data_IF_622043291920
#
_entry.id   IF_622043291920
#
_cell.length_a   1.000
_cell.length_b   1.000
_cell.length_c   1.000
_cell.angle_alpha   90.00
_cell.angle_beta   90.00
_cell.angle_gamma   90.00
#
_symmetry.space_group_name_H-M   'P 1'
#
loop_
_entity.id
_entity.type
_entity.pdbx_description
1 polymer ?
#
# COMPACT_ATOMS: atom_id res chain seq x y z
N UNK A 1 -6.79 -17.12 6.50
CA UNK A 1 -5.33 -16.39 6.50
C UNK A 1 -4.62 -17.08 7.96
N UNK A 2 -5.14 -16.30 9.13
CA UNK A 2 -3.91 -16.83 10.20
C UNK A 2 -4.99 -18.02 10.50
N UNK A 3 -5.94 -18.71 10.30
CA UNK A 3 -6.41 -19.45 10.23
C UNK A 3 -5.81 -21.57 9.70
N UNK A 4 -4.80 -20.90 8.68
CA UNK A 4 -4.04 -21.50 8.06
C UNK A 4 -2.25 -21.12 8.28
N UNK A 5 -2.36 -20.28 9.45
CA UNK A 5 -0.62 -20.04 9.57
C UNK A 5 -0.28 -18.91 9.46
N UNK A 6 -0.74 -18.04 8.29
CA UNK A 6 -0.05 -16.77 8.03
C UNK A 6 -0.21 -15.49 8.77
N UNK A 7 0.74 -14.87 9.47
CA UNK A 7 0.33 -13.94 9.85
C UNK A 7 -0.27 -12.82 9.06
N UNK A 8 -1.05 -11.64 9.47
CA UNK A 8 -1.70 -10.66 8.84
C UNK A 8 -1.71 -9.08 9.49
N UNK A 9 -1.85 -8.18 9.29
CA UNK A 9 -1.26 -6.81 9.92
C UNK A 9 -2.51 -6.14 10.39
N UNK A 10 -3.58 -7.46 11.34
CA UNK A 10 -4.29 -6.79 11.87
C UNK A 10 -4.50 -5.59 12.89
N UNK A 11 -3.34 -6.01 13.92
CA UNK A 11 -2.91 -5.12 14.89
C UNK A 11 -2.15 -4.38 15.58
N UNK A 12 -1.89 -3.78 14.32
CA UNK A 12 -0.37 -3.04 13.94
C UNK A 12 -1.29 -1.69 13.61
N UNK A 13 -1.07 -0.28 14.19
CA UNK A 13 -1.41 0.88 13.61
C UNK A 13 -0.07 1.00 12.83
N UNK A 14 -0.25 1.85 11.28
CA UNK A 14 0.16 1.94 10.09
C UNK A 14 0.22 3.54 10.04
N UNK A 15 1.48 3.80 9.36
CA UNK A 15 1.86 5.40 8.90
C UNK A 15 1.60 5.51 7.21
N UNK A 16 1.61 6.04 6.78
CA UNK A 16 2.06 6.56 5.67
C UNK A 16 3.51 7.38 5.42
N UNK A 17 4.57 6.68 4.90
CA UNK A 17 5.60 7.56 4.19
C UNK A 17 5.50 7.51 3.16
N UNK A 18 6.16 8.48 2.49
CA UNK A 18 6.96 8.80 1.08
C UNK A 18 8.64 8.96 0.85
N UNK A 19 8.78 8.67 0.39
CA UNK A 19 10.22 9.05 -0.48
C UNK A 19 11.10 9.12 -1.19
N UNK A 20 12.30 9.54 -1.47
CA UNK A 20 12.62 9.44 -3.06
C UNK A 20 14.32 9.63 -2.54
N UNK A 21 14.66 8.12 -3.00
CA UNK A 21 16.24 7.82 -2.04
C UNK A 21 17.00 7.00 -3.24
N UNK A 22 18.55 6.87 -2.94
CA UNK A 22 19.22 6.08 -3.93
C UNK A 22 19.09 4.64 -3.57
N UNK A 23 18.91 3.85 -4.18
CA UNK A 23 18.97 2.23 -4.21
C UNK A 23 19.71 1.64 -4.74
N UNK A 24 20.89 1.99 -5.15
CA UNK A 24 21.59 1.17 -6.61
C UNK A 24 22.32 0.05 -6.46
N UNK A 25 22.14 -0.68 -4.75
CA UNK A 25 22.68 -1.98 -4.59
C UNK A 25 21.20 -3.05 -5.43
N UNK A 26 20.09 -2.68 -5.52
CA UNK A 26 19.35 -3.57 -6.03
C UNK A 26 18.41 -2.71 -7.20
N UNK A 27 17.86 -1.77 -6.85
CA UNK A 27 16.55 -0.55 -7.62
C UNK A 27 16.30 -1.20 -9.14
N UNK A 28 17.99 -1.43 -10.04
CA UNK A 28 17.93 -0.63 -11.52
C UNK A 28 19.03 -2.26 -11.76
N UNK A 29 17.95 -3.52 -12.73
CA UNK A 29 18.70 -4.59 -12.61
C UNK A 29 19.38 -4.96 -12.24
N UNK A 30 18.95 -5.26 -10.42
CA UNK A 30 19.49 -6.58 -9.89
C UNK A 30 20.52 -5.74 -9.15
N UNK A 31 20.76 -4.42 -9.21
CA UNK A 31 21.78 -3.13 -8.90
C UNK A 31 22.75 -3.17 -10.17
N UNK A 32 22.61 -3.61 -11.20
CA UNK A 32 23.98 -3.40 -12.06
C UNK A 32 23.83 -2.61 -12.68
N UNK A 33 22.49 -1.75 -12.78
CA UNK A 33 23.04 -0.42 -13.27
C UNK A 33 23.22 0.89 -12.56
N UNK A 34 23.97 2.04 -12.11
CA UNK A 34 24.12 2.68 -11.00
C UNK A 34 23.87 4.10 -11.36
N UNK A 35 22.80 4.91 -10.34
CA UNK A 35 22.50 6.62 -10.52
C UNK A 35 23.45 7.22 -11.53
N UNK A 36 23.20 7.87 -12.57
CA UNK A 36 24.00 8.72 -12.89
C UNK A 36 23.96 9.96 -12.35
N UNK A 37 24.75 10.42 -10.99
CA UNK A 37 24.52 11.70 -10.85
C UNK A 37 24.25 13.34 -11.61
N UNK A 38 25.02 12.45 -12.70
CA UNK A 38 25.51 13.80 -13.41
C UNK A 38 23.62 14.16 -13.99
N UNK A 39 22.50 13.54 -13.70
CA UNK A 39 21.36 14.10 -14.28
C UNK A 39 20.35 14.62 -13.13
N UNK A 40 20.99 14.51 -11.75
CA UNK A 40 20.38 15.39 -10.52
C UNK A 40 20.24 17.17 -11.14
N UNK A 41 18.78 17.66 -10.96
CA UNK A 41 18.49 17.06 -9.68
C UNK A 41 17.12 15.85 -10.06
N UNK A 42 16.79 14.70 -9.32
CA UNK A 42 15.89 13.73 -9.59
C UNK A 42 15.16 14.12 -8.44
N UNK A 43 13.57 14.42 -8.91
CA UNK A 43 12.48 15.21 -8.74
C UNK A 43 11.35 14.50 -8.69
N UNK A 44 10.71 14.58 -7.20
CA UNK A 44 9.40 13.51 -7.45
C UNK A 44 8.22 14.81 -7.23
N UNK A 45 6.92 14.56 -7.33
CA UNK A 45 5.86 15.52 -7.26
C UNK A 45 4.81 14.94 -6.83
N UNK A 46 4.18 15.35 -5.76
CA UNK A 46 3.65 14.85 -4.77
C UNK A 46 2.14 15.80 -4.62
N UNK A 47 0.60 15.35 -5.10
CA UNK A 47 -0.44 15.80 -4.84
C UNK A 47 -1.61 15.16 -4.55
N UNK A 48 -2.68 15.61 -4.76
CA UNK A 48 -4.07 15.07 -3.60
C UNK A 48 -3.80 14.06 -2.59
N UNK A 49 -3.29 14.45 -1.60
CA UNK A 49 -3.01 13.73 -0.66
C UNK A 49 -4.40 13.53 0.36
N UNK A 50 -4.89 12.31 0.23
CA UNK A 50 -6.28 11.68 0.80
C UNK A 50 -6.16 10.50 1.10
N UNK A 51 -6.50 10.17 2.45
CA UNK A 51 -6.88 9.56 3.17
C UNK A 51 -8.43 9.08 3.98
N UNK A 52 -8.42 8.22 3.57
CA UNK A 52 -9.73 7.43 3.72
C UNK A 52 -9.18 6.09 4.48
N UNK A 53 -9.61 6.76 6.23
CA UNK A 53 -8.63 5.68 7.08
C UNK A 53 -9.15 5.34 8.31
N UNK A 54 -9.14 4.12 9.32
CA UNK A 54 -9.46 4.42 10.39
C UNK A 54 -8.35 4.41 11.45
N UNK A 55 -8.27 5.94 12.19
CA UNK A 55 -7.12 6.42 13.23
C UNK A 55 -7.27 5.47 14.18
N UNK A 56 -6.08 5.13 14.80
CA UNK A 56 -5.64 4.98 16.25
C UNK A 56 -5.54 6.20 16.85
N UNK A 57 -6.59 6.16 17.78
CA UNK A 57 -5.77 7.33 19.02
C UNK A 57 -6.44 7.13 20.61
N UNK A 58 -5.82 7.42 21.17
CA UNK A 58 -6.18 7.02 22.77
C UNK A 58 -6.27 5.45 22.97
N UNK A 59 -5.30 4.80 22.54
CA UNK A 59 -5.19 3.23 22.59
C UNK A 59 -6.63 2.50 21.64
N UNK A 60 -7.69 3.24 21.30
CA UNK A 60 -8.30 2.47 19.99
C UNK A 60 -8.24 3.04 18.93
N UNK A 61 -8.96 1.77 17.94
CA UNK A 61 -9.19 1.89 16.59
C UNK A 61 -10.49 2.99 16.46
N UNK A 62 -10.62 3.83 15.58
CA UNK A 62 -11.77 4.45 14.67
C UNK A 62 -12.48 3.44 13.93
N UNK A 63 -12.22 2.18 13.38
CA UNK A 63 -12.56 1.23 13.09
C UNK A 63 -13.88 0.34 13.93
N UNK A 64 -15.14 0.40 13.73
CA UNK A 64 -16.10 0.48 14.34
C UNK A 64 -17.03 -0.80 13.27
N UNK A 65 -16.95 -1.91 13.72
CA UNK A 65 -17.82 -2.84 12.95
C UNK A 65 -19.17 -2.85 13.52
N UNK A 66 -20.12 -1.60 13.67
CA UNK A 66 -21.49 -1.58 13.81
C UNK A 66 -22.01 -0.67 13.00
N UNK A 67 -23.09 -1.11 12.99
CA UNK A 67 -24.07 -0.33 11.68
C UNK A 67 -24.49 1.01 11.34
N UNK A 68 -24.07 1.77 12.49
CA UNK A 68 -24.59 2.91 13.15
C UNK A 68 -23.84 4.49 12.58
N UNK A 69 -22.77 4.12 12.65
CA UNK A 69 -21.62 5.09 12.48
C UNK A 69 -20.42 4.95 11.19
N UNK A 70 -20.13 5.22 10.56
CA UNK A 70 -19.20 5.27 9.66
C UNK A 70 -19.19 3.90 8.35
N UNK A 71 -19.75 4.48 7.36
CA UNK A 71 -19.55 3.59 5.32
C UNK A 71 -17.82 3.28 5.51
N UNK A 72 -17.32 2.44 6.19
CA UNK A 72 -16.03 2.04 6.27
C UNK A 72 -16.32 0.93 4.64
N UNK A 73 -16.97 0.78 3.44
CA UNK A 73 -17.29 -0.19 2.63
C UNK A 73 -16.21 -0.23 1.78
N UNK A 74 -14.92 0.56 1.93
CA UNK A 74 -13.73 -0.68 1.62
C UNK A 74 -13.01 -1.81 2.78
N UNK A 75 -13.42 -1.60 3.88
CA UNK A 75 -12.69 -2.25 4.98
C UNK A 75 -13.19 -3.63 4.78
N UNK A 76 -14.34 -4.35 4.10
CA UNK A 76 -14.91 -5.47 3.85
C UNK A 76 -15.00 -5.70 2.48
N UNK A 77 -14.56 -4.37 1.62
CA UNK A 77 -14.50 -5.16 0.13
C UNK A 77 -13.72 -6.71 -0.14
N UNK A 78 -14.06 -6.88 -1.35
CA UNK A 78 -13.73 -8.40 -2.20
C UNK A 78 -13.79 -7.59 -3.48
N UNK A 79 -13.02 -8.48 -4.46
CA UNK A 79 -12.31 -8.38 -5.64
C UNK A 79 -13.88 -9.21 -6.39
N UNK A 80 -14.52 -8.31 -6.86
CA UNK A 80 -15.43 -8.80 -7.96
C UNK A 80 -14.47 -9.63 -9.35
N UNK A 81 -15.32 -10.39 -10.03
CA UNK A 81 -14.59 -11.05 -11.20
C UNK A 81 -14.00 -9.92 -12.10
N UNK A 82 -14.22 -8.71 -12.89
CA UNK A 82 -13.76 -7.87 -13.23
C UNK A 82 -12.31 -7.66 -12.79
N UNK A 83 -12.18 -7.44 -11.57
CA UNK A 83 -10.98 -7.15 -10.73
C UNK A 83 -10.19 -8.00 -10.69
N UNK A 84 -10.27 -9.25 -10.48
CA UNK A 84 -10.30 -11.01 -10.83
C UNK A 84 -9.60 -10.92 -11.78
N UNK A 85 -9.60 -10.94 -13.57
CA UNK A 85 -9.71 -10.86 -14.50
C UNK A 85 -8.30 -10.05 -14.83
N UNK A 86 -8.38 -8.55 -14.36
CA UNK A 86 -7.28 -7.75 -14.49
C UNK A 86 -5.93 -8.41 -13.70
N UNK A 87 -6.37 -8.92 -12.25
CA UNK A 87 -5.21 -9.10 -12.02
C UNK A 87 -4.58 -10.83 -12.43
N UNK A 88 -5.38 -11.12 -13.38
CA UNK A 88 -4.83 -12.71 -13.84
C UNK A 88 -3.59 -11.93 -15.06
N UNK A 89 -4.68 -11.17 -15.78
CA UNK A 89 -3.86 -10.24 -16.81
C UNK A 89 -2.56 -10.17 -16.50
N UNK A 90 -2.25 -9.13 -15.39
CA UNK A 90 -0.79 -8.82 -14.94
C UNK A 90 -0.01 -9.60 -14.67
N UNK A 91 -0.35 -11.26 -14.23
CA UNK A 91 0.17 -12.16 -13.88
C UNK A 91 0.57 -12.68 -14.72
N UNK A 92 0.23 -12.85 -16.40
CA UNK A 92 0.43 -12.88 -17.56
C UNK A 92 0.86 -12.64 -18.75
N UNK A 93 1.11 -11.00 -18.29
CA UNK A 93 2.18 -10.26 -19.14
C UNK A 93 3.48 -9.42 -18.56
N UNK A 94 3.18 -10.21 -16.76
CA UNK A 94 4.86 -9.75 -16.53
C UNK A 94 5.80 -11.52 -16.44
#
# INVERSE_FOLDING_TARGET
>A
MESIGVPFPKNQPMRIYSSLWNADDWATRGGLVKTDWTQAPFTASYRNFNADACVWSNGASSCKPTATSTNIAWFSQEMDSAKQQRLQWGRRTT
#
